data_IF_006879221687
#
_entry.id   IF_006879221687
#
_cell.length_a   1.000
_cell.length_b   1.000
_cell.length_c   1.000
_cell.angle_alpha   90.00
_cell.angle_beta   90.00
_cell.angle_gamma   90.00
#
_symmetry.space_group_name_H-M   'P 1'
#
loop_
_entity.id
_entity.type
_entity.pdbx_description
1 polymer ?
#
# COMPACT_ATOMS: atom_id res chain seq x y z
N UNK A 1 -35.98 -22.20 14.23
CA UNK A 1 -35.66 -20.99 13.19
C UNK A 1 -34.21 -20.73 13.16
N UNK A 2 -33.45 -21.14 11.56
CA UNK A 2 -32.07 -20.80 11.65
C UNK A 2 -31.43 -19.51 11.45
N UNK A 3 -31.14 -18.77 11.65
CA UNK A 3 -30.88 -17.16 11.27
C UNK A 3 -29.00 -17.53 10.64
N UNK A 4 -29.32 -17.47 8.97
CA UNK A 4 -28.02 -17.81 8.27
C UNK A 4 -28.02 -16.00 8.39
N UNK A 5 -26.68 -15.93 8.82
CA UNK A 5 -26.29 -14.61 8.38
C UNK A 5 -25.17 -15.22 7.58
N UNK A 6 -25.94 -14.43 5.88
CA UNK A 6 -24.59 -14.41 4.96
C UNK A 6 -24.30 -13.37 4.57
N UNK A 7 -23.64 -12.35 5.83
CA UNK A 7 -23.13 -10.81 5.07
C UNK A 7 -21.68 -11.51 4.87
N UNK A 8 -21.32 -11.82 3.71
CA UNK A 8 -20.14 -12.12 3.26
C UNK A 8 -19.69 -10.53 1.83
N UNK A 9 -20.07 -9.12 2.89
CA UNK A 9 -19.69 -8.08 1.95
C UNK A 9 -18.23 -8.32 1.77
N UNK A 10 -17.45 -8.70 0.92
CA UNK A 10 -16.26 -8.88 0.41
C UNK A 10 -15.74 -7.05 0.09
N UNK A 11 -16.08 -6.27 0.92
CA UNK A 11 -15.12 -5.17 0.36
C UNK A 11 -14.30 -5.38 -0.43
N UNK A 12 -14.61 -4.58 -1.84
CA UNK A 12 -13.33 -4.71 -3.14
C UNK A 12 -12.54 -4.17 -2.46
N UNK A 13 -11.09 -4.12 -1.90
CA UNK A 13 -10.15 -3.83 -1.56
C UNK A 13 -9.45 -3.75 -2.81
N UNK A 14 -9.61 -2.62 -3.44
CA UNK A 14 -8.40 -1.85 -4.28
C UNK A 14 -6.85 -1.91 -4.24
N UNK A 15 -5.91 -2.49 -3.93
CA UNK A 15 -4.98 -2.35 -3.56
C UNK A 15 -4.07 -1.07 -4.21
N UNK A 16 -4.26 -0.92 -5.52
CA UNK A 16 -4.07 0.15 -6.03
C UNK A 16 -4.82 1.44 -5.93
N UNK A 17 -5.89 1.43 -5.39
CA UNK A 17 -6.63 2.63 -5.02
C UNK A 17 -5.33 3.08 -3.40
N UNK A 18 -5.69 2.08 -2.66
CA UNK A 18 -4.68 2.06 -1.51
C UNK A 18 -3.10 2.40 -1.69
N UNK A 19 -2.70 2.64 -2.67
CA UNK A 19 -1.34 2.72 -3.18
C UNK A 19 -1.83 4.27 -3.67
N UNK A 20 -2.19 4.73 -4.35
CA UNK A 20 -2.63 6.29 -4.51
C UNK A 20 -2.77 7.18 -3.70
N UNK A 21 -3.55 6.96 -2.86
CA UNK A 21 -3.80 7.88 -1.46
C UNK A 21 -2.87 7.87 -0.46
N UNK A 22 -2.06 6.85 -0.30
CA UNK A 22 -0.71 6.90 0.41
C UNK A 22 0.38 7.55 -0.47
N UNK A 23 0.57 7.35 -1.33
CA UNK A 23 1.66 8.14 -2.34
C UNK A 23 1.32 9.38 -2.21
N UNK A 24 -0.32 10.19 -2.46
CA UNK A 24 -0.98 11.62 -2.57
C UNK A 24 -0.81 12.03 -1.31
N UNK A 25 -0.91 11.56 -0.37
CA UNK A 25 -0.61 11.60 0.71
C UNK A 25 0.69 12.22 1.12
N UNK A 26 2.29 10.90 0.89
CA UNK A 26 2.93 11.89 0.96
C UNK A 26 3.92 12.78 0.13
N UNK A 27 3.43 12.87 -1.31
CA UNK A 27 3.67 14.07 -1.60
C UNK A 27 3.20 15.48 -1.60
N UNK A 28 2.04 15.38 -0.96
CA UNK A 28 1.21 16.65 -0.37
C UNK A 28 1.92 17.23 0.83
N UNK A 29 1.89 16.08 2.05
CA UNK A 29 2.70 16.66 3.21
C UNK A 29 3.99 16.63 3.96
N UNK A 30 4.81 15.64 2.95
CA UNK A 30 6.55 15.92 3.02
C UNK A 30 6.62 17.73 2.19
N UNK A 31 6.42 18.46 1.37
CA UNK A 31 6.48 19.75 1.01
C UNK A 31 6.08 20.79 2.21
N UNK A 32 4.61 20.43 2.40
CA UNK A 32 4.57 21.01 4.26
C UNK A 32 4.98 20.80 5.33
N UNK A 33 5.73 19.51 5.30
CA UNK A 33 6.48 19.00 6.41
C UNK A 33 7.58 20.65 6.50
N UNK A 34 8.46 20.19 5.10
CA UNK A 34 9.68 21.22 5.28
C UNK A 34 9.75 22.57 5.10
N UNK A 35 8.27 22.80 4.36
CA UNK A 35 7.73 24.03 4.71
C UNK A 35 8.01 24.51 6.26
N UNK A 36 7.19 23.59 7.09
CA UNK A 36 7.04 23.87 8.28
C UNK A 36 8.08 24.08 8.96
N UNK A 37 9.11 23.23 9.05
CA UNK A 37 10.14 23.26 9.59
C UNK A 37 11.22 24.40 9.31
N UNK A 38 11.20 25.06 7.66
CA UNK A 38 12.05 25.67 7.22
C UNK A 38 11.37 27.32 7.91
N UNK A 39 10.10 27.27 8.21
CA UNK A 39 9.51 28.60 8.91
C UNK A 39 9.69 28.76 10.32
N UNK A 40 9.56 27.61 10.98
CA UNK A 40 9.72 27.30 12.63
C UNK A 40 11.31 27.45 12.90
N UNK A 41 12.17 26.15 12.66
CA UNK A 41 13.34 26.21 13.41
C UNK A 41 14.35 25.92 12.93
N UNK A 42 15.32 25.92 11.93
CA UNK A 42 16.22 24.67 11.13
C UNK A 42 17.42 24.23 11.68
N UNK A 43 17.55 24.35 12.71
CA UNK A 43 18.56 24.45 14.15
C UNK A 43 18.73 22.58 13.95
N UNK A 44 17.70 21.78 13.81
CA UNK A 44 17.38 20.41 13.96
C UNK A 44 16.77 19.90 12.51
N UNK A 45 17.13 19.31 11.83
CA UNK A 45 16.63 19.35 10.45
C UNK A 45 15.55 17.71 10.31
N UNK A 46 14.53 17.74 11.25
CA UNK A 46 14.04 16.79 11.79
C UNK A 46 13.27 16.14 10.91
N UNK A 47 12.79 16.65 9.37
CA UNK A 47 12.05 16.21 8.30
C UNK A 47 12.88 15.27 7.78
N UNK A 48 14.41 15.59 7.94
CA UNK A 48 15.43 14.60 7.47
C UNK A 48 15.33 13.00 7.74
N UNK A 49 15.02 12.87 9.09
CA UNK A 49 14.98 11.03 9.26
C UNK A 49 13.47 10.65 9.05
N UNK A 50 12.61 11.40 9.41
CA UNK A 50 11.22 10.97 9.22
C UNK A 50 10.49 11.19 8.09
N UNK A 51 10.95 11.48 6.79
CA UNK A 51 10.54 11.84 5.66
C UNK A 51 11.37 10.23 4.43
N UNK A 52 12.50 9.92 5.06
CA UNK A 52 12.91 8.76 4.54
C UNK A 52 12.44 7.78 5.19
N UNK A 53 11.96 7.37 6.40
CA UNK A 53 11.43 6.27 7.13
C UNK A 53 10.28 6.21 6.71
N UNK A 54 9.18 7.04 6.23
CA UNK A 54 7.69 7.34 5.41
C UNK A 54 8.10 6.87 4.11
N UNK A 55 8.99 7.67 3.74
CA UNK A 55 9.14 6.75 1.89
C UNK A 55 9.03 5.26 2.00
N UNK A 56 10.20 4.61 2.70
CA UNK A 56 10.44 3.36 2.76
C UNK A 56 8.51 2.64 2.53
N UNK A 57 8.06 3.04 3.49
CA UNK A 57 6.75 2.83 3.89
C UNK A 57 5.65 2.37 2.33
N UNK A 58 6.15 3.77 1.54
CA UNK A 58 6.01 3.68 -0.25
C UNK A 58 6.74 2.82 -0.83
N UNK A 59 7.53 2.55 -1.08
CA UNK A 59 8.26 1.58 -1.62
C UNK A 59 8.07 0.50 -0.67
N UNK A 60 7.35 -0.37 -0.09
CA UNK A 60 6.84 -1.24 0.43
C UNK A 60 5.32 -1.66 -0.22
N UNK A 61 4.88 -0.30 0.07
CA UNK A 61 3.47 -1.01 -0.42
C UNK A 61 3.32 -0.86 -1.97
N UNK A 62 4.46 -0.50 -3.04
CA UNK A 62 4.69 -0.20 -4.14
C UNK A 62 4.92 -1.90 -4.45
N UNK A 63 5.60 -2.69 -3.52
CA UNK A 63 5.77 -3.77 -3.80
C UNK A 63 4.80 -5.10 -3.35
N UNK A 64 4.10 -4.75 -2.73
CA UNK A 64 2.75 -4.93 -2.10
C UNK A 64 1.57 -5.31 -3.19
N UNK A 65 1.67 -3.99 -4.00
CA UNK A 65 0.66 -4.12 -5.46
C UNK A 65 1.18 -4.53 -6.61
N UNK A 66 2.59 -4.40 -6.78
CA UNK A 66 2.74 -4.49 -8.44
C UNK A 66 3.78 -5.56 -8.48
N UNK A 67 4.42 -5.56 -6.98
CA UNK A 67 5.30 -6.92 -7.59
C UNK A 67 4.93 -8.63 -7.13
N UNK A 68 4.04 -8.34 -5.43
CA UNK A 68 3.90 -9.26 -5.27
C UNK A 68 2.55 -10.19 -6.04
N UNK A 69 1.66 -9.23 -6.30
CA UNK A 69 0.18 -9.87 -7.06
C UNK A 69 0.31 -10.53 -7.95
N UNK A 70 1.83 -10.91 -8.39
CA UNK A 70 1.53 -11.95 -9.69
C UNK A 70 1.88 -13.85 -9.71
N UNK A 71 1.48 -14.03 -8.78
CA UNK A 71 1.71 -15.50 -8.17
C UNK A 71 0.34 -16.38 -8.38
N UNK A 72 -0.27 -15.93 -8.28
CA UNK A 72 -1.82 -16.49 -8.67
C UNK A 72 -2.18 -17.39 -9.76
N UNK A 73 -1.80 -16.45 -10.78
CA UNK A 73 -2.19 -17.60 -12.13
C UNK A 73 -1.69 -18.44 -12.56
N UNK A 74 0.05 -18.53 -12.18
CA UNK A 74 1.18 -19.69 -12.33
C UNK A 74 0.71 -21.40 -12.01
N UNK A 75 -0.20 -20.61 -10.41
CA UNK A 75 -0.77 -21.57 -9.51
C UNK A 75 -1.91 -22.82 -9.74
N UNK A 76 -2.57 -21.49 -10.84
CA UNK A 76 -3.99 -22.11 -11.47
C UNK A 76 -3.70 -23.02 -12.86
N UNK A 77 -2.53 -22.46 -13.41
CA UNK A 77 -2.28 -23.26 -14.95
C UNK A 77 -1.56 -24.30 -14.24
N UNK A 78 -0.70 -24.37 -13.42
CA UNK A 78 -0.15 -25.37 -13.25
C UNK A 78 -1.17 -27.04 -12.55
N UNK A 79 -1.77 -26.38 -11.58
CA UNK A 79 -2.78 -27.32 -10.85
C UNK A 79 -4.37 -27.91 -12.11
N UNK A 80 -4.39 -27.16 -13.21
CA UNK A 80 -5.07 -27.30 -14.34
C UNK A 80 -4.67 -28.57 -15.03
N UNK A 81 -3.43 -28.69 -15.24
CA UNK A 81 -3.08 -30.09 -16.07
C UNK A 81 -2.79 -30.96 -15.52
N UNK A 82 -2.74 -31.24 -14.14
CA UNK A 82 -2.49 -32.38 -13.16
C UNK A 82 -3.91 -33.33 -13.04
N UNK A 83 -5.19 -32.70 -13.04
CA UNK A 83 -6.04 -33.65 -13.07
C UNK A 83 -6.86 -33.50 -14.38
N UNK A 84 -6.36 -33.15 -15.39
CA UNK A 84 -6.47 -33.84 -16.99
C UNK A 84 -5.84 -35.27 -17.24
N UNK A 85 -5.07 -35.75 -16.69
CA UNK A 85 -4.87 -37.37 -16.72
C UNK A 85 -5.62 -38.18 -16.13
#
# INVERSE_FOLDING_TARGET
MKTTFNTETKANKNPKLGFKIHLLVFLLATPIVFIVWYLTDTTYPWPLWSTPAWAVGIVFHYLGVFVFNKNNAKVYCSRNKSYSI
#
